data_IF_649492403018
#
_entry.id   IF_649492403018
#
_cell.length_a   1.000
_cell.length_b   1.000
_cell.length_c   1.000
_cell.angle_alpha   90.00
_cell.angle_beta   90.00
_cell.angle_gamma   90.00
#
_symmetry.space_group_name_H-M   'P 1'
#
loop_
_entity.id
_entity.type
_entity.pdbx_description
1 polymer ?
#
# COMPACT_ATOMS: atom_id res chain seq x y z
N UNK A 1 20.51 -10.99 13.43
CA UNK A 1 19.51 -10.93 12.92
C UNK A 1 19.60 -9.36 12.33
N UNK A 2 18.84 -9.24 11.10
CA UNK A 2 18.71 -8.03 10.25
C UNK A 2 17.93 -7.10 11.28
N UNK A 3 18.19 -5.78 11.17
CA UNK A 3 17.41 -4.73 11.42
C UNK A 3 16.14 -4.31 10.54
N UNK A 4 14.82 -4.75 11.56
CA UNK A 4 13.68 -4.47 10.95
C UNK A 4 13.92 -3.39 9.76
N UNK A 5 12.93 -3.70 8.67
CA UNK A 5 12.60 -2.13 8.18
C UNK A 5 11.44 -1.13 8.34
N UNK A 6 10.41 -1.52 9.50
CA UNK A 6 9.71 -1.01 10.60
C UNK A 6 9.49 -1.72 11.59
N UNK A 7 9.29 -1.28 12.40
CA UNK A 7 8.78 -1.09 14.23
C UNK A 7 7.69 -0.34 14.36
N UNK A 8 6.82 -0.47 14.96
CA UNK A 8 5.57 -0.25 15.40
C UNK A 8 5.28 -0.79 16.72
N UNK A 9 5.05 0.40 18.01
CA UNK A 9 5.56 0.34 18.99
C UNK A 9 4.51 0.71 19.95
N UNK A 10 3.25 0.10 20.84
CA UNK A 10 2.65 0.41 21.79
C UNK A 10 1.72 2.05 20.80
N UNK A 11 1.26 1.51 19.90
CA UNK A 11 0.69 2.34 18.53
C UNK A 11 -0.85 2.48 18.79
N UNK A 12 -1.64 3.85 19.49
CA UNK A 12 -2.73 3.91 19.83
C UNK A 12 -3.20 4.70 18.60
N UNK A 13 -4.51 4.66 17.65
CA UNK A 13 -5.00 5.54 17.10
C UNK A 13 -6.86 5.56 17.27
N UNK A 14 -6.95 6.79 17.84
CA UNK A 14 -8.81 7.09 18.22
C UNK A 14 -9.33 7.81 17.06
N UNK A 15 -10.52 7.62 17.75
CA UNK A 15 -11.29 8.75 16.92
C UNK A 15 -12.73 9.35 17.90
N UNK A 16 -12.27 10.58 17.87
CA UNK A 16 -13.18 11.43 18.58
C UNK A 16 -14.67 11.75 17.89
N UNK A 17 -16.03 11.21 17.90
CA UNK A 17 -16.80 11.43 17.26
C UNK A 17 -18.07 11.98 18.28
N UNK A 18 -19.32 12.53 17.76
CA UNK A 18 -20.30 13.14 18.57
C UNK A 18 -20.81 11.87 20.05
N UNK A 19 -20.60 11.03 19.07
CA UNK A 19 -21.01 9.10 20.17
C UNK A 19 -20.19 8.98 21.22
N UNK A 20 -18.65 9.56 21.74
CA UNK A 20 -17.47 9.21 22.49
C UNK A 20 -16.22 8.98 21.76
N UNK A 21 -15.01 8.18 22.18
CA UNK A 21 -13.93 7.79 21.83
C UNK A 21 -14.29 6.60 21.69
N UNK A 22 -13.53 6.07 20.03
CA UNK A 22 -13.56 4.98 19.71
C UNK A 22 -12.12 4.88 19.16
N UNK A 23 -11.57 3.72 20.24
CA UNK A 23 -10.00 2.97 20.01
C UNK A 23 -9.96 2.02 19.13
N UNK A 24 -9.75 3.00 18.07
CA UNK A 24 -9.44 1.94 16.55
C UNK A 24 -8.47 1.04 16.59
N UNK A 25 -6.78 1.52 17.00
CA UNK A 25 -6.41 1.20 17.66
C UNK A 25 -5.52 0.95 19.00
N UNK A 26 -5.83 0.14 19.60
CA UNK A 26 -4.89 0.40 21.09
C UNK A 26 -4.09 -0.57 21.31
N UNK A 27 -2.71 -0.15 21.53
CA UNK A 27 -1.41 -0.80 21.90
C UNK A 27 -0.88 -1.75 20.78
N UNK A 28 -0.99 -1.27 20.13
CA UNK A 28 -0.33 -2.70 18.67
C UNK A 28 1.21 -2.31 18.89
N UNK A 29 1.72 -3.61 18.77
CA UNK A 29 3.17 -3.67 18.70
C UNK A 29 3.31 -4.83 17.76
N UNK A 30 4.54 -4.47 16.23
CA UNK A 30 4.85 -5.70 16.10
C UNK A 30 5.87 -5.12 14.92
N UNK A 31 6.81 -5.93 14.05
CA UNK A 31 7.96 -5.63 13.76
C UNK A 31 8.16 -6.39 12.08
N UNK A 32 8.63 -5.68 10.62
CA UNK A 32 8.41 -6.55 9.20
C UNK A 32 9.88 -6.19 8.81
N UNK A 33 10.24 -7.91 8.64
CA UNK A 33 11.57 -7.60 8.37
C UNK A 33 12.06 -7.31 6.72
N UNK A 34 12.95 -7.12 6.51
CA UNK A 34 13.45 -6.56 5.02
C UNK A 34 13.46 -7.86 3.94
N UNK A 35 12.02 -7.26 2.96
CA UNK A 35 11.88 -8.41 1.98
C UNK A 35 10.81 -9.34 2.13
N UNK A 36 9.88 -9.52 3.15
CA UNK A 36 9.09 -10.21 3.49
C UNK A 36 8.01 -9.85 3.38
N UNK A 37 6.77 -10.95 3.98
CA UNK A 37 5.53 -10.44 3.54
C UNK A 37 4.85 -10.77 5.06
N UNK A 38 4.60 -9.83 5.53
CA UNK A 38 4.10 -9.77 6.71
C UNK A 38 2.23 -9.76 7.00
N UNK A 39 1.89 -10.42 7.67
CA UNK A 39 0.12 -10.44 7.32
C UNK A 39 -0.49 -9.68 8.63
N UNK A 40 -1.57 -8.84 8.44
CA UNK A 40 -2.88 -8.58 9.45
C UNK A 40 -4.22 -8.88 8.72
N UNK A 41 -4.37 -10.08 9.78
CA UNK A 41 -5.85 -10.41 9.46
C UNK A 41 -6.68 -10.12 10.86
N UNK A 42 -7.79 -10.39 10.55
CA UNK A 42 -9.10 -10.08 11.09
C UNK A 42 -10.33 -9.78 11.00
N UNK A 43 -11.17 -10.11 12.04
CA UNK A 43 -13.03 -9.17 10.98
C UNK A 43 -12.60 -7.94 10.68
N UNK A 44 -13.57 -7.92 9.87
CA UNK A 44 -14.26 -6.21 9.51
C UNK A 44 -14.24 -5.55 10.38
N UNK A 45 -14.03 -4.07 10.48
CA UNK A 45 -13.92 -3.33 11.75
C UNK A 45 -12.88 -3.36 13.10
N UNK A 46 -11.90 -4.53 12.90
CA UNK A 46 -10.94 -4.29 13.97
C UNK A 46 -9.30 -3.69 13.88
N UNK A 47 -9.42 -2.75 12.92
CA UNK A 47 -8.56 -1.52 12.79
C UNK A 47 -7.48 -1.47 11.81
N UNK A 48 -7.20 -3.01 11.14
CA UNK A 48 -6.44 -3.09 10.14
C UNK A 48 -6.03 -2.02 9.30
N UNK A 49 -7.22 -1.61 8.53
CA UNK A 49 -6.84 -0.75 7.70
C UNK A 49 -6.66 0.93 8.49
N UNK A 50 -7.23 1.14 9.92
CA UNK A 50 -6.26 2.14 10.81
C UNK A 50 -5.03 1.87 11.17
N UNK A 51 -4.60 0.59 11.37
CA UNK A 51 -3.08 0.25 11.59
C UNK A 51 -2.28 1.22 10.04
N UNK A 52 -2.95 0.42 8.69
CA UNK A 52 -1.94 0.87 7.89
C UNK A 52 -2.33 2.33 7.40
N UNK A 53 -3.41 2.91 7.57
CA UNK A 53 -3.84 4.40 7.30
C UNK A 53 -2.41 5.31 8.71
N UNK A 54 -2.21 4.89 9.64
CA UNK A 54 -1.55 5.20 10.87
C UNK A 54 0.23 5.20 10.43
N UNK A 55 0.09 4.13 10.05
CA UNK A 55 1.98 4.33 9.06
C UNK A 55 2.10 4.89 8.62
N UNK A 56 1.49 5.34 7.47
CA UNK A 56 1.35 6.18 6.34
C UNK A 56 0.80 8.04 7.18
N UNK A 57 0.57 8.09 8.61
CA UNK A 57 -0.43 9.12 8.76
C UNK A 57 -1.36 9.65 7.81
N UNK A 58 -2.13 8.92 7.35
CA UNK A 58 -2.97 9.80 6.51
C UNK A 58 -4.36 9.48 7.30
N UNK A 59 -4.78 9.08 8.56
CA UNK A 59 -5.97 9.45 8.99
C UNK A 59 -6.54 10.61 9.03
N UNK A 60 -7.49 10.59 9.20
CA UNK A 60 -8.48 12.10 8.47
C UNK A 60 -8.61 12.59 10.16
N UNK A 61 -7.65 13.74 9.83
CA UNK A 61 -7.92 14.59 11.63
C UNK A 61 -8.61 15.77 11.20
N UNK A 62 -9.64 16.30 12.22
CA UNK A 62 -10.75 15.33 13.18
C UNK A 62 -11.00 14.15 12.25
N UNK A 63 -11.88 13.51 12.58
CA UNK A 63 -11.95 12.74 13.62
C UNK A 63 -10.77 11.72 14.46
N UNK A 64 -9.87 11.38 13.68
CA UNK A 64 -9.11 10.71 13.84
C UNK A 64 -7.84 10.93 14.28
N UNK A 65 -7.15 10.69 15.53
CA UNK A 65 -5.49 10.68 16.05
C UNK A 65 -5.07 10.12 16.11
N UNK A 66 -3.58 9.50 16.55
CA UNK A 66 -2.66 9.31 16.52
C UNK A 66 -2.25 9.55 17.92
N UNK A 67 -2.74 8.91 19.20
CA UNK A 67 -2.22 9.86 20.60
C UNK A 67 -1.14 9.02 21.21
N UNK A 68 -0.51 8.06 20.82
CA UNK A 68 0.65 7.31 21.94
C UNK A 68 1.18 6.07 20.48
N UNK A 69 2.46 6.15 20.83
CA UNK A 69 3.20 5.02 20.03
C UNK A 69 3.67 5.55 18.86
N UNK A 70 4.75 4.41 19.09
CA UNK A 70 6.22 5.13 17.98
C UNK A 70 6.07 4.27 16.64
N UNK A 71 6.27 4.69 15.01
CA UNK A 71 6.54 4.23 14.29
C UNK A 71 7.96 4.18 13.56
N UNK A 72 8.83 3.27 13.48
CA UNK A 72 10.19 3.72 13.66
C UNK A 72 10.59 2.75 12.05
N UNK A 73 11.14 3.79 11.21
CA UNK A 73 11.44 3.58 9.76
C UNK A 73 12.96 4.03 9.64
N UNK A 74 13.51 3.06 9.67
CA UNK A 74 14.99 3.34 9.51
C UNK A 74 15.41 3.79 10.58
N UNK A 75 15.11 3.57 11.78
CA UNK A 75 15.45 4.28 12.78
C UNK A 75 15.03 5.16 13.72
N UNK A 76 14.20 6.08 12.38
CA UNK A 76 13.14 7.08 12.84
C UNK A 76 11.85 6.99 12.86
N UNK A 77 11.34 8.08 13.90
CA UNK A 77 9.85 7.61 14.43
C UNK A 77 8.86 8.58 12.97
N UNK A 78 8.27 7.91 12.21
CA UNK A 78 7.31 9.00 11.33
C UNK A 78 6.01 9.38 11.75
N UNK A 79 5.94 9.34 13.54
CA UNK A 79 4.64 9.84 14.04
C UNK A 79 5.55 11.55 14.01
N UNK A 80 6.72 11.52 14.30
CA UNK A 80 7.41 12.93 15.17
C UNK A 80 7.59 13.80 13.59
N UNK A 81 7.61 13.28 12.37
CA UNK A 81 7.88 13.74 11.24
C UNK A 81 7.00 15.00 11.13
N UNK A 82 7.65 16.39 10.16
CA UNK A 82 6.69 17.50 9.54
C UNK A 82 6.23 16.61 7.95
N UNK A 83 5.19 17.41 8.03
CA UNK A 83 4.62 16.55 6.80
C UNK A 83 4.77 17.27 5.49
N UNK A 84 6.11 17.58 5.52
CA UNK A 84 6.91 17.88 4.25
C UNK A 84 8.07 16.45 4.00
N UNK A 85 8.56 15.86 5.30
CA UNK A 85 9.00 15.04 4.99
C UNK A 85 8.22 13.30 4.73
N UNK A 86 7.34 13.58 5.53
CA UNK A 86 6.10 12.55 5.34
C UNK A 86 5.54 12.40 3.80
N UNK A 87 5.35 13.19 3.25
CA UNK A 87 5.08 13.89 1.61
C UNK A 87 6.25 13.22 0.68
N UNK A 88 7.92 12.90 1.34
CA UNK A 88 8.80 12.24 0.19
C UNK A 88 9.15 10.76 1.15
N UNK A 89 8.14 10.48 2.07
CA UNK A 89 8.22 9.08 2.07
C UNK A 89 6.74 8.26 1.25
N UNK A 90 5.73 8.69 1.61
CA UNK A 90 5.20 8.39 0.77
C UNK A 90 4.96 8.68 -0.47
N UNK A 91 4.80 7.30 -1.27
CA UNK A 91 4.78 6.80 -2.45
C UNK A 91 6.56 6.80 -3.07
N UNK A 92 7.29 6.44 -2.04
CA UNK A 92 8.58 6.64 -2.62
C UNK A 92 9.46 5.43 -1.63
N UNK A 93 9.27 5.53 -0.33
CA UNK A 93 9.60 4.75 0.57
C UNK A 93 8.71 3.60 1.19
N UNK A 94 7.85 4.13 1.37
CA UNK A 94 6.39 3.70 2.02
C UNK A 94 4.92 3.59 0.81
N UNK A 95 4.47 3.05 0.22
CA UNK A 95 3.56 2.85 -0.74
C UNK A 95 2.09 2.20 -0.27
N UNK A 96 1.32 2.46 -1.27
CA UNK A 96 0.15 1.78 -0.50
C UNK A 96 -0.96 1.65 -1.25
N UNK A 97 -1.46 -0.03 -1.53
CA UNK A 97 -2.71 -0.26 -2.09
C UNK A 97 -3.76 -0.14 -1.60
N UNK A 98 -5.11 0.67 -1.96
CA UNK A 98 -5.75 1.10 -1.24
C UNK A 98 -7.08 -0.30 -1.60
N UNK A 99 -7.96 -0.56 -0.62
CA UNK A 99 -8.79 -1.28 -0.62
C UNK A 99 -9.89 -1.44 -2.55
N UNK A 100 -10.33 0.17 -2.68
CA UNK A 100 -10.96 0.24 -3.79
C UNK A 100 -10.34 0.29 -4.96
N UNK A 101 -10.32 -0.06 -6.12
CA UNK A 101 -9.40 -0.04 -6.98
C UNK A 101 -10.86 1.31 -7.80
N UNK A 102 -11.69 1.05 -7.45
CA UNK A 102 -13.07 2.21 -8.50
C UNK A 102 -12.57 3.95 -8.00
N UNK A 103 -12.18 3.78 -6.76
CA UNK A 103 -12.14 5.16 -5.96
C UNK A 103 -10.83 5.94 -6.11
N UNK A 104 -9.49 4.98 -5.85
CA UNK A 104 -8.24 5.10 -6.07
C UNK A 104 -7.69 5.61 -7.50
N UNK A 105 -8.34 5.04 -8.84
CA UNK A 105 -7.62 5.45 -10.04
C UNK A 105 -8.86 6.86 -10.42
N UNK A 106 -7.80 8.61 -10.56
CA UNK A 106 -8.96 9.00 -11.24
C UNK A 106 -9.61 8.98 -12.26
N UNK A 107 -10.71 8.97 -12.56
CA UNK A 107 -11.31 8.65 -13.95
C UNK A 107 -11.08 9.76 -15.09
N UNK A 108 -11.02 11.18 -14.54
CA UNK A 108 -10.55 11.88 -15.50
C UNK A 108 -9.27 12.01 -16.39
N UNK A 109 -7.69 11.30 -15.54
CA UNK A 109 -6.53 11.24 -15.85
C UNK A 109 -6.07 9.67 -16.77
N UNK A 110 -5.35 10.10 -17.52
CA UNK A 110 -4.93 8.46 -18.27
C UNK A 110 -4.15 7.74 -17.48
N UNK A 111 -4.16 6.42 -17.39
CA UNK A 111 -3.39 5.69 -17.09
C UNK A 111 -1.28 5.82 -16.81
N UNK A 112 -1.19 6.66 -18.26
CA UNK A 112 0.07 6.91 -18.01
C UNK A 112 0.33 8.56 -17.33
N UNK A 113 -0.31 9.46 -17.32
CA UNK A 113 -0.45 10.51 -16.59
C UNK A 113 -0.35 9.79 -14.84
N UNK A 114 -1.09 9.23 -14.24
CA UNK A 114 -0.92 8.86 -13.11
C UNK A 114 -0.34 8.01 -12.97
N UNK A 115 0.57 7.37 -13.31
CA UNK A 115 1.89 6.37 -12.94
C UNK A 115 3.12 7.53 -13.15
N UNK A 116 2.56 8.45 -14.12
CA UNK A 116 4.00 9.14 -14.37
C UNK A 116 3.89 10.05 -13.69
N UNK A 117 2.91 11.02 -12.88
CA UNK A 117 2.90 11.45 -11.44
C UNK A 117 3.81 10.74 -9.84
N UNK A 118 3.78 9.60 -9.67
CA UNK A 118 5.02 9.07 -8.98
C UNK A 118 6.30 10.06 -9.39
N UNK A 119 6.97 9.34 -10.39
CA UNK A 119 7.91 9.50 -11.37
C UNK A 119 8.60 11.50 -10.92
N UNK A 120 7.27 12.00 -11.61
CA UNK A 120 7.28 13.66 -11.16
C UNK A 120 7.87 14.02 -10.13
N UNK A 121 6.89 13.93 -8.83
CA UNK A 121 7.31 14.25 -7.78
C UNK A 121 8.41 14.02 -7.10
N UNK A 122 8.56 12.59 -7.18
CA UNK A 122 9.70 11.51 -6.21
C UNK A 122 10.88 11.92 -6.91
N UNK A 123 11.05 11.40 -7.89
CA UNK A 123 12.48 11.77 -9.44
C UNK A 123 12.39 12.66 -10.23
N UNK A 124 11.79 13.51 -10.11
CA UNK A 124 12.02 15.09 -11.26
C UNK A 124 12.40 14.72 -12.25
N UNK A 125 11.95 13.38 -13.03
CA UNK A 125 11.47 13.10 -14.58
C UNK A 125 11.07 14.20 -15.45
N UNK A 126 11.97 13.87 -16.38
CA UNK A 126 11.32 15.02 -17.83
C UNK A 126 9.87 13.92 -18.78
N UNK A 127 9.24 14.03 -19.38
CA UNK A 127 8.38 13.69 -19.75
C UNK A 127 8.55 12.74 -20.71
N UNK A 128 9.45 12.21 -21.37
CA UNK A 128 9.43 11.14 -22.34
C UNK A 128 10.33 10.06 -21.24
N UNK A 129 10.95 10.51 -20.35
CA UNK A 129 11.41 9.37 -18.86
C UNK A 129 10.17 8.92 -18.63
N UNK A 130 9.41 9.96 -18.32
CA UNK A 130 7.99 9.13 -17.32
C UNK A 130 7.62 8.33 -18.14
N UNK A 131 7.19 8.75 -19.67
CA UNK A 131 6.27 7.86 -20.60
C UNK A 131 7.33 6.60 -20.52
N UNK A 132 8.28 5.93 -21.03
CA UNK A 132 8.84 5.30 -21.05
C UNK A 132 9.19 4.27 -19.46
N UNK A 133 9.16 4.55 -18.34
CA UNK A 133 8.94 4.11 -17.28
C UNK A 133 7.87 3.99 -16.57
N UNK A 134 6.57 4.30 -17.22
CA UNK A 134 5.57 4.15 -16.87
C UNK A 134 5.15 2.80 -17.58
N UNK A 135 5.55 2.66 -19.20
CA UNK A 135 5.19 1.75 -20.24
C UNK A 135 6.03 0.18 -19.35
N UNK A 136 7.34 0.13 -18.83
CA UNK A 136 8.02 -0.48 -18.40
C UNK A 136 7.32 -1.21 -17.03
N UNK A 137 6.65 -0.21 -16.19
CA UNK A 137 6.10 -0.37 -15.38
C UNK A 137 4.26 -1.57 -15.48
N UNK A 138 4.16 -0.60 -16.70
CA UNK A 138 3.16 -1.57 -17.12
C UNK A 138 3.32 -2.82 -17.53
N UNK A 139 4.24 -3.24 -18.53
CA UNK A 139 4.93 -4.63 -19.02
C UNK A 139 5.20 -5.29 -17.32
N UNK A 140 6.14 -4.86 -16.36
CA UNK A 140 6.46 -5.67 -15.29
C UNK A 140 4.84 -6.34 -14.56
N UNK A 141 4.06 -5.28 -14.48
CA UNK A 141 2.40 -5.74 -13.78
C UNK A 141 1.83 -6.74 -14.75
N UNK A 142 2.37 -7.11 -16.32
CA UNK A 142 1.71 -7.98 -17.57
C UNK A 142 0.22 -7.55 -17.66
N UNK A 143 0.47 -5.18 -17.83
CA UNK A 143 -0.56 -5.43 -18.71
C UNK A 143 -0.54 -5.68 -20.63
N UNK A 144 -1.72 -6.18 -21.14
CA UNK A 144 -0.98 -6.91 -22.39
C UNK A 144 -1.02 -5.03 -23.43
N UNK A 145 -0.35 -4.87 -24.41
CA UNK A 145 -0.10 -3.89 -25.32
C UNK A 145 -0.06 -2.41 -24.51
N UNK A 146 1.34 -2.46 -23.44
CA UNK A 146 1.17 -0.93 -22.71
C UNK A 146 1.31 -0.14 -22.92
N UNK A 147 1.69 0.09 -24.29
CA UNK A 147 1.88 1.15 -25.06
C UNK A 147 0.69 1.78 -25.76
N UNK A 148 -0.29 0.93 -25.94
CA UNK A 148 -1.88 1.39 -25.93
C UNK A 148 -2.74 2.02 -24.88
N UNK A 149 -2.34 0.86 -24.03
CA UNK A 149 -2.93 0.92 -22.63
C UNK A 149 -2.60 2.02 -21.28
N UNK A 150 -1.70 3.03 -22.07
CA UNK A 150 -0.76 3.85 -21.02
C UNK A 150 -1.47 5.33 -21.65
N UNK A 151 -2.45 5.31 -22.81
CA UNK A 151 -3.13 6.20 -22.82
C UNK A 151 -4.42 6.16 -22.77
N UNK A 152 -5.40 5.15 -22.27
CA UNK A 152 -6.53 4.71 -21.90
C UNK A 152 -7.05 5.12 -20.21
N UNK A 153 -7.87 5.65 -20.23
CA UNK A 153 -8.61 5.83 -18.92
C UNK A 153 -9.17 4.73 -18.18
N UNK A 154 -9.45 4.47 -17.06
CA UNK A 154 -9.73 3.86 -15.80
C UNK A 154 -10.78 3.15 -15.99
N UNK A 155 -11.65 3.68 -16.64
CA UNK A 155 -13.43 3.25 -17.28
C UNK A 155 -13.28 2.52 -18.49
N UNK A 156 -11.69 2.43 -19.61
CA UNK A 156 -11.97 1.39 -20.17
C UNK A 156 -11.78 0.12 -20.08
N UNK A 157 -10.84 0.09 -18.54
CA UNK A 157 -9.98 -1.24 -18.82
C UNK A 157 -10.93 -1.99 -17.70
N UNK A 158 -10.90 -3.37 -17.54
CA UNK A 158 -11.35 -4.21 -17.00
C UNK A 158 -10.74 -3.97 -15.03
N UNK A 159 -11.60 -4.90 -13.89
CA UNK A 159 -11.33 -4.81 -13.27
C UNK A 159 -9.70 -5.21 -12.75
N UNK A 160 -9.56 -6.37 -12.61
CA UNK A 160 -7.94 -7.04 -13.00
C UNK A 160 -6.89 -5.92 -13.89
N UNK A 161 -7.28 -5.74 -14.44
CA UNK A 161 -6.63 -4.32 -15.26
C UNK A 161 -6.18 -3.05 -14.12
N UNK A 162 -7.04 -2.81 -13.98
CA UNK A 162 -7.58 -1.44 -13.16
C UNK A 162 -6.42 -1.92 -11.71
N UNK A 163 -6.49 -3.17 -11.50
CA UNK A 163 -5.90 -3.50 -9.78
C UNK A 163 -3.71 -3.79 -10.62
N UNK A 164 -4.11 -4.28 -11.50
CA UNK A 164 -2.29 -4.18 -12.26
C UNK A 164 -1.82 -2.82 -12.95
N UNK A 165 -2.72 -1.64 -12.77
CA UNK A 165 -2.26 -0.58 -12.85
C UNK A 165 -2.15 -0.02 -11.84
N UNK A 166 -2.88 -0.28 -10.79
CA UNK A 166 -3.01 0.53 -9.26
C UNK A 166 -1.42 -0.20 -8.71
N UNK A 167 -1.11 -1.67 -8.64
CA UNK A 167 -0.05 -2.31 -8.13
C UNK A 167 1.10 -1.47 -9.07
N UNK A 168 1.40 -0.97 -10.38
CA UNK A 168 1.97 -0.43 -11.03
C UNK A 168 2.63 0.89 -10.37
N UNK A 169 1.48 1.88 -10.17
CA UNK A 169 1.17 2.96 -9.60
C UNK A 169 2.31 2.93 -7.81
N UNK A 170 2.01 2.10 -7.10
CA UNK A 170 2.58 1.65 -6.02
C UNK A 170 3.69 1.39 -5.89
N UNK A 171 4.26 0.78 -7.15
CA UNK A 171 5.87 0.14 -7.18
C UNK A 171 6.71 1.03 -8.20
N UNK A 172 5.78 2.45 -8.52
CA UNK A 172 6.80 3.05 -9.59
C UNK A 172 8.18 3.61 -9.06
N UNK A 173 7.97 3.80 -7.60
CA UNK A 173 9.16 4.74 -6.88
C UNK A 173 10.17 3.49 -6.70
N UNK A 174 10.13 1.84 -6.49
CA UNK A 174 11.09 1.07 -5.89
C UNK A 174 10.77 1.09 -4.10
N UNK A 175 9.60 1.20 -3.77
CA UNK A 175 9.44 0.86 -2.59
C UNK A 175 9.96 0.25 -1.09
N UNK A 176 10.59 0.77 -0.50
CA UNK A 176 11.18 -0.16 0.59
C UNK A 176 9.75 -1.36 1.12
N UNK A 177 8.57 -0.42 1.01
CA UNK A 177 7.91 -1.39 2.34
C UNK A 177 6.28 -0.60 1.27
N UNK A 178 5.46 -1.93 1.02
CA UNK A 178 4.28 -1.96 0.12
C UNK A 178 3.16 -3.10 0.93
N UNK A 179 2.36 -0.98 1.38
CA UNK A 179 1.05 -2.10 2.04
C UNK A 179 -0.05 -2.94 1.33
N UNK A 180 -0.85 -3.69 1.10
CA UNK A 180 -1.52 -3.89 0.45
C UNK A 180 -2.87 -4.15 1.16
N UNK A 181 -3.84 -2.99 1.44
CA UNK A 181 -4.91 -3.06 2.34
C UNK A 181 -5.99 -3.96 0.87
N UNK A 182 -6.31 -5.18 1.41
CA UNK A 182 -7.49 -6.16 0.67
C UNK A 182 -7.06 -6.04 -0.70
N UNK A 183 -5.62 -6.21 -1.28
CA UNK A 183 -5.52 -5.90 -2.61
C UNK A 183 -6.19 -6.47 -3.60
N UNK A 184 -7.38 -7.63 -3.25
CA UNK A 184 -8.37 -8.69 -4.03
C UNK A 184 -9.95 -8.66 -3.85
N UNK A 185 -10.13 -7.70 -3.26
CA UNK A 185 -11.45 -7.34 -2.85
C UNK A 185 -12.16 -6.86 -3.89
N UNK A 186 -13.20 -7.60 -4.22
CA UNK A 186 -14.50 -7.48 -5.69
C UNK A 186 -14.04 -7.92 -6.92
N UNK A 187 -12.89 -8.77 -6.93
CA UNK A 187 -11.96 -9.65 -7.82
C UNK A 187 -12.45 -11.21 -7.47
N UNK A 188 -12.83 -12.04 -9.25
CA UNK A 188 -12.91 -13.19 -8.95
C UNK A 188 -11.94 -13.67 -8.22
N UNK A 189 -11.94 -15.26 -8.22
CA UNK A 189 -10.74 -15.87 -7.27
C UNK A 189 -9.79 -16.32 -8.53
N UNK A 190 -10.21 -16.35 -9.36
CA UNK A 190 -8.91 -16.80 -10.83
C UNK A 190 -8.36 -15.00 -10.72
N UNK A 191 -8.57 -13.89 -10.97
CA UNK A 191 -7.77 -13.04 -10.45
C UNK A 191 -7.49 -12.59 -9.71
N UNK A 192 -8.12 -13.01 -8.56
CA UNK A 192 -7.07 -12.58 -7.01
C UNK A 192 -5.78 -13.66 -6.96
N UNK A 193 -6.00 -15.07 -7.22
CA UNK A 193 -5.03 -15.57 -7.19
C UNK A 193 -3.39 -15.08 -8.25
N UNK A 194 -4.38 -14.25 -9.38
CA UNK A 194 -3.16 -14.12 -10.11
C UNK A 194 -2.41 -12.85 -9.91
N UNK A 195 -2.95 -12.24 -8.78
CA UNK A 195 -2.43 -10.92 -7.96
C UNK A 195 -1.81 -10.87 -7.16
N UNK A 196 -2.19 -11.98 -6.18
CA UNK A 196 -1.46 -12.08 -5.85
C UNK A 196 0.42 -13.09 -6.12
N UNK A 197 0.17 -13.69 -6.58
CA UNK A 197 0.99 -14.29 -7.54
C UNK A 197 2.17 -13.23 -8.07
N UNK A 198 1.47 -12.57 -8.79
CA UNK A 198 2.44 -11.30 -9.07
C UNK A 198 2.66 -10.53 -8.29
N UNK A 199 2.37 -10.35 -6.98
CA UNK A 199 3.04 -9.44 -5.75
C UNK A 199 4.04 -10.02 -4.89
N UNK A 200 3.96 -11.39 -4.95
CA UNK A 200 5.01 -12.16 -4.43
C UNK A 200 6.35 -12.16 -5.68
N UNK A 201 5.83 -12.43 -7.02
CA UNK A 201 7.05 -12.25 -7.87
C UNK A 201 7.74 -10.79 -7.59
N UNK A 202 7.03 -9.76 -7.62
CA UNK A 202 7.18 -8.48 -7.70
C UNK A 202 8.41 -8.07 -6.14
N UNK A 203 7.89 -8.58 -5.04
CA UNK A 203 8.37 -8.83 -4.01
C UNK A 203 9.82 -9.10 -4.18
N UNK A 204 10.02 -10.44 -4.57
CA UNK A 204 11.29 -11.17 -4.68
C UNK A 204 12.12 -10.34 -5.77
N UNK A 205 11.39 -9.56 -7.03
CA UNK A 205 12.41 -9.28 -8.03
C UNK A 205 12.80 -7.95 -7.55
N UNK A 206 12.15 -6.98 -6.61
CA UNK A 206 11.84 -5.67 -6.27
C UNK A 206 13.07 -5.37 -5.05
N UNK A 207 12.66 -6.36 -4.17
CA UNK A 207 13.23 -6.56 -2.40
C UNK A 207 12.42 -6.01 -1.66
N UNK A 208 11.22 -5.47 -2.06
CA UNK A 208 9.88 -5.01 -1.40
C UNK A 208 9.45 -5.70 -0.28
N UNK A 209 9.28 -5.33 1.11
CA UNK A 209 8.90 -5.63 1.88
C UNK A 209 7.48 -5.24 2.18
N UNK A 210 6.23 -6.43 1.58
CA UNK A 210 5.18 -6.64 2.16
C UNK A 210 4.15 -6.60 3.62
N UNK A 211 3.53 -5.47 3.18
CA UNK A 211 2.23 -4.92 4.84
C UNK A 211 1.15 -5.78 3.90
N UNK A 212 0.53 -7.35 4.27
CA UNK A 212 -0.67 -7.44 3.48
C UNK A 212 -2.08 -7.83 4.71
N UNK A 213 -3.01 -7.19 4.05
CA UNK A 213 -3.93 -6.84 5.14
C UNK A 213 -5.24 -7.55 4.58
N UNK A 214 -5.46 -9.05 5.00
CA UNK A 214 -6.42 -9.55 3.95
C UNK A 214 -7.68 -10.07 5.46
N UNK A 215 -8.47 -10.61 4.90
CA UNK A 215 -9.90 -11.70 5.89
C UNK A 215 -9.39 -12.86 5.38
N UNK A 216 -8.12 -13.21 4.07
CA UNK A 216 -8.41 -14.46 3.79
C UNK A 216 -7.34 -15.34 3.87
N UNK A 217 -7.36 -16.64 5.23
CA UNK A 217 -6.29 -17.10 5.65
C UNK A 217 -5.83 -17.83 4.48
N UNK A 218 -6.15 -18.48 3.57
CA UNK A 218 -5.81 -19.39 2.53
C UNK A 218 -4.91 -18.83 1.70
N UNK A 219 -4.32 -17.37 1.36
CA UNK A 219 -4.17 -16.75 0.74
C UNK A 219 -2.56 -16.16 1.60
N UNK A 220 -2.72 -16.01 3.25
CA UNK A 220 -2.29 -15.56 4.18
C UNK A 220 -1.24 -16.98 4.18
N UNK A 221 -1.62 -18.17 4.61
CA UNK A 221 -0.61 -19.36 4.44
C UNK A 221 -0.07 -19.81 3.28
N UNK A 222 0.00 -19.41 2.20
CA UNK A 222 0.99 -19.51 0.90
C UNK A 222 1.99 -18.40 1.09
N UNK A 223 1.94 -17.33 1.62
CA UNK A 223 2.52 -16.15 1.12
C UNK A 223 3.84 -15.20 2.48
N UNK A 224 2.46 -15.40 3.25
CA UNK A 224 3.15 -14.63 4.71
C UNK A 224 4.15 -15.55 5.17
N UNK A 225 5.54 -14.54 5.82
CA UNK A 225 6.08 -15.34 6.79
C UNK A 225 5.59 -14.73 8.31
N UNK A 226 5.13 -13.92 8.58
CA UNK A 226 4.71 -13.56 9.96
C UNK A 226 3.41 -13.48 9.61
N UNK A 227 2.52 -13.43 10.97
CA UNK A 227 1.47 -13.01 10.62
C UNK A 227 0.81 -12.63 11.75
N UNK A 228 0.00 -11.54 12.15
CA UNK A 228 -0.64 -10.85 13.13
C UNK A 228 -2.61 -10.82 13.18
N UNK A 229 -2.82 -11.30 14.13
CA UNK A 229 -4.49 -11.49 13.81
C UNK A 229 -4.33 -10.18 14.99
N UNK A 230 -5.82 -9.81 14.78
CA UNK A 230 -6.41 -8.87 15.16
C UNK A 230 -7.89 -8.78 15.27
N UNK A 231 -8.20 -8.24 16.38
CA UNK A 231 -9.82 -8.90 16.90
C UNK A 231 -10.38 -8.00 17.78
N UNK A 232 -11.39 -7.47 17.77
CA UNK A 232 -12.21 -6.19 18.64
C UNK A 232 -12.66 -6.66 20.00
#
# INVERSE_FOLDING_TARGET
MSEPVLQVKGLKTYYYTEEGVVPAVDGLDFEVEPGETFAIVGESGCGKSVTSLSILRLIPSPPGKIIDGEIIYHGQDLVKKSEREMRSIRGNDISMIFQEPMTSLNPVFTVGQQIGESFRFHQQMGKAEMLKKSIEMLRLVGIPEPEHVINDYPNQLSGGMRQRVMIAMALACNPKILIADEPTTALDVTIQAQIMRLLKQLQEKMGTSIILITHDLGIVAQIAKHVMVMYC
#
